data_IF_783651545478
#
_entry.id   IF_783651545478
#
_cell.length_a   1.000
_cell.length_b   1.000
_cell.length_c   1.000
_cell.angle_alpha   90.00
_cell.angle_beta   90.00
_cell.angle_gamma   90.00
#
_symmetry.space_group_name_H-M   'P 1'
#
loop_
_entity.id
_entity.type
_entity.pdbx_description
1 polymer ?
#
# COMPACT_ATOMS: atom_id res chain seq x y z
N UNK A 1 22.79 -10.75 8.63
CA UNK A 1 22.09 -9.59 9.03
C UNK A 1 22.49 -8.25 8.33
N UNK A 2 21.51 -8.25 7.67
CA UNK A 2 20.35 -6.72 6.89
C UNK A 2 20.46 -7.24 5.49
N UNK A 3 18.70 -6.93 5.52
CA UNK A 3 18.14 -6.34 4.76
C UNK A 3 16.97 -5.46 4.94
N UNK A 4 17.37 -4.25 5.88
CA UNK A 4 16.94 -3.03 5.84
C UNK A 4 16.96 -2.07 4.64
N UNK A 5 15.99 -2.87 4.01
CA UNK A 5 15.31 -2.07 2.61
C UNK A 5 13.67 -1.91 2.88
N UNK A 6 13.37 -0.43 2.32
CA UNK A 6 12.15 0.26 2.75
C UNK A 6 11.58 -0.67 1.45
N UNK A 7 10.45 -1.22 2.09
CA UNK A 7 10.19 -3.09 1.67
C UNK A 7 8.62 -2.17 0.66
N UNK A 8 8.85 -2.92 -0.65
CA UNK A 8 7.89 -2.08 -1.88
C UNK A 8 6.65 -3.73 -1.40
N UNK A 9 6.78 -3.88 -0.28
CA UNK A 9 5.36 -5.10 0.22
C UNK A 9 3.93 -4.36 -0.13
N UNK A 10 3.48 -5.37 -0.84
CA UNK A 10 1.66 -5.04 -1.21
C UNK A 10 0.94 -4.76 0.19
N UNK A 11 -0.40 -4.07 0.24
CA UNK A 11 -0.78 -3.95 0.92
C UNK A 11 -2.27 -4.53 1.16
N UNK A 12 -3.19 -5.04 1.47
CA UNK A 12 -4.38 -5.42 1.11
C UNK A 12 -5.57 -4.08 2.13
N UNK A 13 -6.53 -3.80 1.45
CA UNK A 13 -7.44 -3.24 2.15
C UNK A 13 -8.60 -4.09 2.62
N UNK A 14 -8.50 -4.31 4.30
CA UNK A 14 -8.90 -5.47 5.01
C UNK A 14 -10.64 -5.04 4.63
N UNK A 15 -11.36 -3.82 4.36
CA UNK A 15 -12.69 -3.31 4.09
C UNK A 15 -13.21 -4.31 2.40
N UNK A 16 -12.45 -3.86 1.38
CA UNK A 16 -12.69 -3.96 0.42
C UNK A 16 -11.93 -5.07 -0.50
N UNK A 17 -11.31 -5.48 0.27
CA UNK A 17 -9.72 -6.22 -0.44
C UNK A 17 -9.26 -5.91 -1.80
N UNK A 18 -8.84 -4.14 -1.73
CA UNK A 18 -8.30 -3.76 -2.74
C UNK A 18 -6.55 -3.47 -2.65
N UNK A 19 -6.14 -4.19 -3.41
CA UNK A 19 -4.80 -4.45 -3.20
C UNK A 19 -3.54 -2.75 -3.72
N UNK A 20 -3.08 -2.01 -2.40
CA UNK A 20 -2.22 -1.79 -2.71
C UNK A 20 -0.97 -2.14 -3.51
N UNK A 21 -0.29 -2.23 -4.52
CA UNK A 21 1.28 -2.56 -4.90
C UNK A 21 1.79 -1.28 -5.80
N UNK A 22 3.23 -1.16 -4.94
CA UNK A 22 3.71 -0.21 -4.59
C UNK A 22 4.40 0.14 -6.39
N UNK A 23 4.63 -1.02 -6.84
CA UNK A 23 4.99 -1.68 -8.57
C UNK A 23 4.30 -0.50 -9.15
N UNK A 24 2.98 -0.44 -9.15
CA UNK A 24 1.77 0.11 -9.86
C UNK A 24 1.74 1.68 -9.14
N UNK A 25 1.29 1.82 -8.06
CA UNK A 25 1.13 3.27 -7.25
C UNK A 25 -0.37 3.35 -7.19
N UNK A 26 -0.91 4.15 -7.05
CA UNK A 26 -2.15 4.81 -7.25
C UNK A 26 -2.52 5.65 -7.92
N UNK A 27 -3.42 5.40 -9.11
CA UNK A 27 -3.70 6.29 -10.31
C UNK A 27 -5.00 7.15 -10.03
N UNK A 28 -5.51 6.57 -8.91
CA UNK A 28 -7.05 7.33 -8.62
C UNK A 28 -6.27 8.79 -7.53
N UNK A 29 -5.33 8.61 -6.58
CA UNK A 29 -4.40 9.33 -5.54
C UNK A 29 -3.21 10.20 -6.58
N UNK A 30 -3.35 9.71 -7.94
CA UNK A 30 -2.04 10.22 -8.81
C UNK A 30 -0.72 9.93 -8.21
N UNK A 31 -0.29 8.95 -7.30
CA UNK A 31 0.84 8.21 -6.95
C UNK A 31 1.48 7.53 -7.77
N UNK A 32 2.54 7.85 -8.31
CA UNK A 32 3.53 7.02 -8.98
C UNK A 32 3.99 5.35 -8.53
N UNK A 33 4.25 4.80 -9.48
CA UNK A 33 4.78 3.48 -9.38
C UNK A 33 6.05 3.85 -8.34
N UNK A 34 6.50 2.90 -7.40
CA UNK A 34 7.63 2.78 -6.51
C UNK A 34 7.49 3.77 -5.48
N UNK A 35 6.39 3.87 -5.18
CA UNK A 35 6.09 4.78 -3.87
C UNK A 35 5.42 3.61 -2.79
N UNK A 36 6.49 3.32 -1.86
CA UNK A 36 6.38 2.23 -0.21
C UNK A 36 4.93 2.32 0.23
N UNK A 37 4.53 1.79 0.91
CA UNK A 37 2.97 2.01 1.52
C UNK A 37 3.10 2.69 2.80
N UNK A 38 4.87 2.85 3.00
CA UNK A 38 4.44 3.75 4.61
C UNK A 38 4.82 4.99 4.09
N UNK A 39 5.30 5.19 2.76
CA UNK A 39 6.12 6.88 2.17
C UNK A 39 4.21 7.09 1.03
N UNK A 40 3.35 6.96 1.30
CA UNK A 40 2.14 7.93 1.17
C UNK A 40 1.39 8.40 1.84
N UNK A 41 0.74 9.94 1.72
CA UNK A 41 0.32 10.50 2.89
C UNK A 41 -0.50 10.30 3.48
N UNK A 42 -0.40 10.68 4.63
CA UNK A 42 -0.94 10.75 5.69
C UNK A 42 -2.63 10.49 5.41
N UNK A 43 -3.05 11.47 4.78
CA UNK A 43 -4.53 11.67 4.59
C UNK A 43 -5.21 10.25 3.25
N UNK A 44 -3.82 9.46 2.65
CA UNK A 44 -4.30 9.01 1.71
C UNK A 44 -5.56 7.61 2.24
N UNK A 45 -6.58 7.83 1.32
CA UNK A 45 -7.91 6.54 1.86
C UNK A 45 -7.27 5.91 0.49
N UNK A 46 -8.04 4.22 1.03
CA UNK A 46 -8.35 3.28 -0.58
C UNK A 46 -9.37 3.74 -1.61
N UNK A 47 -8.58 3.77 -2.81
CA UNK A 47 -9.23 4.26 -3.85
C UNK A 47 -10.14 3.87 -3.87
N UNK A 48 -10.79 2.79 -3.97
CA UNK A 48 -12.09 1.59 -4.41
C UNK A 48 -12.75 1.85 -2.95
N UNK A 49 -12.38 2.11 -1.82
CA UNK A 49 -13.45 2.27 -0.47
C UNK A 49 -13.48 3.23 0.42
N UNK A 50 -12.69 4.24 0.14
CA UNK A 50 -12.36 5.88 0.71
C UNK A 50 -12.01 4.55 2.66
N UNK A 51 -12.11 3.41 2.90
CA UNK A 51 -11.20 3.18 4.11
C UNK A 51 -9.98 3.75 4.34
N UNK A 52 -9.34 4.61 5.67
CA UNK A 52 -8.31 4.79 5.80
C UNK A 52 -6.64 3.64 5.71
N UNK A 53 -5.92 4.57 5.66
CA UNK A 53 -4.44 3.55 5.58
C UNK A 53 -4.15 2.58 6.29
N UNK A 54 -4.94 2.38 7.87
CA UNK A 54 -4.78 1.81 8.61
C UNK A 54 -5.71 0.63 8.87
N UNK A 55 -6.74 0.89 7.73
CA UNK A 55 -7.20 -0.70 7.54
C UNK A 55 -6.73 -1.81 6.22
N UNK A 56 -5.22 -1.42 5.78
CA UNK A 56 -4.80 -1.91 5.20
C UNK A 56 -4.02 -3.11 5.70
N UNK A 57 -3.64 -4.47 5.66
CA UNK A 57 -2.74 -5.88 5.93
C UNK A 57 -1.79 -6.01 5.07
N UNK A 58 -0.49 -5.91 5.69
CA UNK A 58 0.83 -5.76 4.62
C UNK A 58 0.34 -7.51 4.04
N UNK A 59 0.42 -7.82 2.89
CA UNK A 59 0.25 -8.93 2.25
C UNK A 59 1.65 -9.28 1.75
N UNK A 60 2.50 -9.78 2.94
CA UNK A 60 4.28 -10.70 3.34
C UNK A 60 4.42 -11.21 2.04
N UNK A 61 5.25 -11.66 1.32
CA UNK A 61 5.51 -12.39 0.75
C UNK A 61 5.61 -13.51 1.24
N UNK A 62 4.75 -14.63 1.01
CA UNK A 62 4.10 -15.81 1.80
C UNK A 62 4.96 -17.01 1.54
N UNK A 63 5.78 -17.29 2.71
CA UNK A 63 6.41 -18.84 3.01
C UNK A 63 5.06 -19.28 3.67
#
# INVERSE_FOLDING_TARGET
MTADATSLDRFECGICWQVYDPAEGDPVWQIPPGVAFEDLPEEWCCPNCDAPRTKFMRLGDGR
#
